data_IF_153287935199
#
_entry.id   IF_153287935199
#
_cell.length_a   1.000
_cell.length_b   1.000
_cell.length_c   1.000
_cell.angle_alpha   90.00
_cell.angle_beta   90.00
_cell.angle_gamma   90.00
#
_symmetry.space_group_name_H-M   'P 1'
#
loop_
_entity.id
_entity.type
_entity.pdbx_description
1 polymer ?
#
# COMPACT_ATOMS: atom_id res chain seq x y z
N UNK A 1 -2.58 -15.43 3.33
CA UNK A 1 -4.51 -15.22 2.67
C UNK A 1 -4.19 -15.30 1.72
N UNK A 2 -3.15 -15.57 0.43
CA UNK A 2 -3.03 -16.23 -0.58
C UNK A 2 -3.83 -18.16 -0.92
N UNK A 3 -3.20 -18.64 -0.01
CA UNK A 3 -3.27 -20.01 -0.10
C UNK A 3 -4.84 -20.14 -0.20
N UNK A 4 -6.15 -19.97 0.52
CA UNK A 4 -7.40 -20.41 1.06
C UNK A 4 -7.90 -19.55 -0.09
N UNK A 5 -7.93 -18.46 -1.07
CA UNK A 5 -8.17 -17.34 -2.18
C UNK A 5 -8.18 -18.25 -2.94
N UNK A 6 -6.91 -18.89 -3.71
CA UNK A 6 -6.65 -19.78 -4.51
C UNK A 6 -7.61 -21.00 -4.71
N UNK A 7 -7.76 -21.94 -4.04
CA UNK A 7 -8.53 -22.78 -3.32
C UNK A 7 -10.19 -22.37 -3.64
N UNK A 8 -10.85 -21.38 -2.86
CA UNK A 8 -12.36 -20.87 -3.46
C UNK A 8 -12.29 -20.33 -4.63
N UNK A 9 -11.22 -20.02 -5.53
CA UNK A 9 -11.45 -19.73 -6.96
C UNK A 9 -11.41 -20.66 -8.03
N UNK A 10 -10.99 -21.83 -7.31
CA UNK A 10 -10.99 -23.25 -7.92
C UNK A 10 -11.87 -24.06 -7.79
N UNK A 11 -12.65 -23.63 -6.76
CA UNK A 11 -14.13 -24.11 -6.32
C UNK A 11 -15.38 -23.97 -7.25
N UNK A 12 -15.54 -22.44 -7.97
CA UNK A 12 -16.14 -21.37 -8.18
C UNK A 12 -15.94 -21.14 -9.59
N UNK A 13 -15.34 -21.68 -10.55
CA UNK A 13 -14.67 -21.82 -11.57
C UNK A 13 -16.15 -21.92 -12.73
N UNK A 14 -16.30 -21.38 -13.37
CA UNK A 14 -17.34 -20.01 -14.35
C UNK A 14 -18.37 -19.21 -13.12
N UNK A 15 -18.36 -18.76 -12.30
CA UNK A 15 -18.71 -17.62 -12.02
C UNK A 15 -18.74 -16.11 -12.07
N UNK A 16 -19.90 -15.62 -12.24
CA UNK A 16 -19.37 -13.92 -12.58
C UNK A 16 -18.67 -13.41 -11.74
N UNK A 17 -17.56 -13.59 -10.77
CA UNK A 17 -17.04 -13.79 -9.67
C UNK A 17 -15.59 -14.09 -10.23
N UNK A 18 -15.46 -15.33 -10.51
CA UNK A 18 -14.42 -15.74 -11.29
C UNK A 18 -13.72 -14.99 -12.71
N UNK A 19 -15.17 -14.59 -13.43
CA UNK A 19 -14.84 -13.69 -15.20
C UNK A 19 -14.21 -12.28 -14.70
N UNK A 20 -14.90 -11.25 -13.55
CA UNK A 20 -14.29 -10.51 -12.60
C UNK A 20 -13.10 -10.45 -12.15
N UNK A 21 -12.55 -11.41 -11.44
CA UNK A 21 -11.64 -11.58 -11.00
C UNK A 21 -10.25 -12.22 -12.13
N UNK A 22 -10.60 -12.71 -13.10
CA UNK A 22 -9.76 -13.00 -14.80
C UNK A 22 -9.63 -11.64 -15.19
N UNK A 23 -10.62 -10.69 -15.43
CA UNK A 23 -10.99 -9.63 -16.33
C UNK A 23 -9.88 -8.52 -15.32
N UNK A 24 -9.93 -8.51 -14.12
CA UNK A 24 -8.92 -7.58 -13.50
C UNK A 24 -7.50 -8.42 -13.18
N UNK A 25 -7.76 -9.51 -13.81
CA UNK A 25 -6.24 -9.91 -12.70
C UNK A 25 -5.49 -10.00 -14.77
N UNK A 26 -6.10 -9.96 -15.95
CA UNK A 26 -5.54 -9.27 -17.15
C UNK A 26 -5.27 -7.67 -17.11
N UNK A 27 -6.28 -7.56 -16.51
CA UNK A 27 -5.81 -5.75 -16.71
C UNK A 27 -4.51 -5.62 -16.21
N UNK A 28 -4.97 -5.99 -14.37
CA UNK A 28 -3.36 -6.01 -13.78
C UNK A 28 -2.01 -6.81 -14.50
N UNK A 29 -2.45 -7.77 -15.15
CA UNK A 29 -1.38 -7.97 -15.85
C UNK A 29 -0.41 -7.26 -17.13
N UNK A 30 -1.14 -6.36 -17.36
CA UNK A 30 -0.45 -5.10 -18.53
C UNK A 30 -0.24 -4.20 -18.08
N UNK A 31 -0.70 -3.65 -16.36
CA UNK A 31 -0.73 -2.06 -16.26
C UNK A 31 0.71 -2.51 -15.15
N UNK A 32 1.65 -1.33 -15.36
CA UNK A 32 3.07 -1.73 -14.95
C UNK A 32 2.93 -1.33 -13.22
N UNK A 33 3.37 -1.64 -12.42
CA UNK A 33 3.53 -1.78 -10.94
C UNK A 33 3.34 0.22 -10.80
N UNK A 34 3.78 0.98 -11.85
CA UNK A 34 4.25 2.42 -11.30
C UNK A 34 2.43 3.06 -11.43
N UNK A 35 1.89 2.42 -12.37
CA UNK A 35 0.41 2.51 -12.89
C UNK A 35 -0.72 2.28 -11.21
N UNK A 36 -0.18 1.26 -10.89
CA UNK A 36 -1.07 0.86 -9.64
C UNK A 36 -0.84 1.62 -8.49
N UNK A 37 0.65 2.02 -8.16
CA UNK A 37 0.87 3.19 -7.59
C UNK A 37 0.41 4.84 -7.44
N UNK A 38 0.48 4.88 -9.33
CA UNK A 38 -0.68 6.34 -9.83
C UNK A 38 -2.15 6.20 -9.19
N UNK A 39 -2.46 4.69 -9.34
CA UNK A 39 -4.43 4.97 -9.25
C UNK A 39 -4.37 4.76 -7.82
N UNK A 40 -3.87 4.05 -6.63
CA UNK A 40 -3.47 4.37 -5.47
C UNK A 40 -3.48 5.38 -4.94
N UNK A 41 -2.98 6.10 -5.18
CA UNK A 41 -2.47 8.04 -5.08
C UNK A 41 -3.77 8.27 -4.82
N UNK A 42 -4.40 8.80 -6.31
CA UNK A 42 -5.71 9.14 -7.09
C UNK A 42 -6.71 8.79 -5.96
N UNK A 43 -7.04 7.48 -5.67
CA UNK A 43 -7.78 6.89 -4.27
C UNK A 43 -7.50 7.24 -3.32
N UNK A 44 -6.60 6.48 -2.61
CA UNK A 44 -6.33 7.16 -1.52
C UNK A 44 -5.89 8.68 -0.80
N UNK A 45 -5.21 9.04 -1.72
CA UNK A 45 -4.81 10.55 -1.64
C UNK A 45 -5.72 11.37 -1.82
N UNK A 46 -6.04 11.42 -3.55
CA UNK A 46 -6.64 12.40 -3.88
C UNK A 46 -8.53 12.19 -3.71
N UNK A 47 -8.60 11.51 -3.53
CA UNK A 47 -10.54 11.36 -3.14
C UNK A 47 -10.45 10.99 -1.75
N UNK A 48 -10.13 9.60 -1.28
CA UNK A 48 -10.03 9.30 -0.03
C UNK A 48 -10.06 9.87 1.54
N UNK A 49 -8.58 10.90 1.20
CA UNK A 49 -8.39 11.28 2.13
C UNK A 49 -7.56 10.78 3.06
N UNK A 50 -7.61 9.20 2.93
CA UNK A 50 -6.97 8.48 3.80
C UNK A 50 -5.19 8.44 4.26
N UNK A 51 -4.84 8.17 2.83
CA UNK A 51 -3.15 8.47 3.10
C UNK A 51 -2.80 10.05 2.88
N UNK A 52 -1.28 10.15 3.23
CA UNK A 52 -0.45 11.45 3.17
C UNK A 52 0.04 11.77 1.78
N UNK A 53 0.09 12.90 1.61
CA UNK A 53 0.98 13.45 0.62
C UNK A 53 2.34 13.03 0.07
N UNK A 54 3.04 12.69 -1.11
CA UNK A 54 4.35 11.98 -0.74
C UNK A 54 5.05 13.13 -0.19
N UNK A 55 5.85 12.51 0.49
CA UNK A 55 7.09 12.69 1.55
C UNK A 55 7.30 11.88 2.69
N UNK A 56 8.26 12.71 3.42
CA UNK A 56 7.95 11.94 5.11
C UNK A 56 7.15 12.37 5.60
N UNK A 57 7.01 13.79 5.75
CA UNK A 57 6.17 14.01 7.01
C UNK A 57 5.57 15.35 6.11
N UNK A 58 4.34 16.24 6.40
CA UNK A 58 3.39 17.07 5.99
C UNK A 58 4.55 17.93 6.64
N UNK A 59 4.31 19.19 5.42
CA UNK A 59 5.36 20.69 5.81
C UNK A 59 5.23 21.29 7.17
N UNK A 60 4.53 21.23 8.10
CA UNK A 60 3.41 21.87 9.28
C UNK A 60 4.33 20.74 10.13
N UNK A 61 5.29 19.47 10.02
CA UNK A 61 6.08 19.34 11.16
C UNK A 61 7.55 19.28 10.63
N UNK A 62 7.97 19.65 9.42
CA UNK A 62 9.49 19.19 8.63
C UNK A 62 9.84 20.91 9.29
N UNK A 63 9.98 21.77 10.15
CA UNK A 63 10.43 22.47 11.16
C UNK A 63 10.42 22.30 12.66
N UNK A 64 9.24 21.64 12.97
CA UNK A 64 9.00 21.46 14.37
C UNK A 64 9.47 20.09 14.71
N UNK A 65 9.90 19.38 14.05
CA UNK A 65 10.40 17.51 14.37
C UNK A 65 11.52 17.47 14.03
N UNK A 66 12.25 17.47 14.86
CA UNK A 66 14.43 17.23 14.75
C UNK A 66 14.20 15.64 15.21
N UNK A 67 14.41 14.85 13.87
CA UNK A 67 14.66 13.24 13.76
C UNK A 67 16.03 12.62 15.11
N UNK A 68 16.59 12.36 15.76
CA UNK A 68 17.14 11.80 16.46
C UNK A 68 18.36 10.43 16.18
N UNK A 69 17.56 9.39 15.42
CA UNK A 69 18.00 8.36 14.86
C UNK A 69 17.91 8.56 13.21
N UNK A 70 16.77 9.54 12.70
CA UNK A 70 16.94 9.19 11.57
C UNK A 70 15.69 8.40 11.18
N UNK A 71 15.03 7.64 11.73
CA UNK A 71 13.76 7.04 11.97
C UNK A 71 12.56 7.19 12.38
N UNK A 72 12.05 7.63 11.75
CA UNK A 72 11.01 8.97 11.87
C UNK A 72 9.81 8.54 12.61
N UNK A 73 9.37 6.85 12.90
CA UNK A 73 8.20 6.53 13.53
C UNK A 73 8.76 6.33 14.85
N UNK A 74 9.78 5.77 15.22
CA UNK A 74 10.72 5.41 16.13
C UNK A 74 10.91 7.04 17.62
N UNK A 75 11.53 7.90 16.39
CA UNK A 75 11.92 8.99 17.02
C UNK A 75 10.40 9.72 17.45
N UNK A 76 9.35 10.18 16.66
CA UNK A 76 7.90 10.67 16.75
C UNK A 76 7.59 9.93 18.22
N UNK A 77 7.79 8.27 18.55
CA UNK A 77 7.43 7.41 19.51
C UNK A 77 8.24 8.04 20.65
N UNK A 78 9.69 7.74 20.72
CA UNK A 78 10.49 8.17 21.33
C UNK A 78 10.37 9.34 22.03
N UNK A 79 10.27 10.69 21.37
CA UNK A 79 9.58 12.17 21.69
C UNK A 79 8.39 12.31 22.45
N UNK A 80 7.38 11.68 22.17
CA UNK A 80 6.08 11.39 22.17
C UNK A 80 5.39 12.35 21.32
N UNK A 81 5.63 12.34 20.13
CA UNK A 81 4.78 13.57 19.49
C UNK A 81 3.58 12.58 18.44
N UNK A 82 2.82 12.41 19.36
CA UNK A 82 1.45 11.62 18.56
C UNK A 82 0.97 11.83 17.54
N UNK A 83 0.97 13.51 17.18
CA UNK A 83 1.02 14.15 15.51
C UNK A 83 1.49 13.53 14.52
N UNK A 84 2.43 13.91 14.77
CA UNK A 84 3.83 13.21 14.01
C UNK A 84 4.07 12.35 13.78
N UNK A 85 3.86 11.54 14.81
CA UNK A 85 3.82 9.71 14.42
C UNK A 85 2.54 9.23 13.60
N UNK A 86 1.32 9.78 13.72
CA UNK A 86 -0.27 9.36 13.13
C UNK A 86 0.58 10.05 12.02
N UNK A 87 1.08 10.65 11.54
CA UNK A 87 1.35 11.64 10.58
C UNK A 87 2.37 10.95 9.70
N UNK A 88 3.33 10.19 9.85
CA UNK A 88 4.67 9.70 9.64
C UNK A 88 3.86 8.28 9.33
N UNK A 89 2.66 7.69 9.98
CA UNK A 89 2.62 6.50 9.48
C UNK A 89 1.48 6.45 8.35
N UNK A 90 0.61 7.82 7.88
CA UNK A 90 0.36 7.91 6.58
C UNK A 90 0.61 7.71 5.67
N UNK A 91 1.93 8.75 5.47
CA UNK A 91 2.91 8.31 4.25
C UNK A 91 3.85 7.62 4.14
N UNK A 92 4.03 6.08 4.60
CA UNK A 92 4.40 4.78 4.63
C UNK A 92 3.34 4.10 4.51
N UNK A 93 2.10 3.61 4.97
CA UNK A 93 1.57 2.92 4.80
C UNK A 93 0.81 2.48 2.87
N UNK A 94 0.69 3.33 2.30
CA UNK A 94 0.14 3.48 0.70
C UNK A 94 1.77 2.73 0.22
N UNK A 95 2.92 3.07 0.02
CA UNK A 95 4.15 2.58 -0.58
C UNK A 95 4.26 1.78 0.36
N UNK A 96 4.30 1.20 1.34
CA UNK A 96 4.67 -0.13 1.61
C UNK A 96 3.58 -1.38 1.37
N UNK A 97 1.84 -1.28 1.30
CA UNK A 97 1.34 -1.70 1.22
C UNK A 97 1.67 -2.49 -0.39
N UNK A 98 1.91 -1.16 -1.28
CA UNK A 98 2.05 -1.57 -2.67
C UNK A 98 3.57 -2.41 -2.71
N UNK A 99 4.98 -1.84 -2.07
CA UNK A 99 5.62 -2.82 -2.02
C UNK A 99 5.69 -4.21 -1.73
N UNK A 100 4.58 -4.12 -0.55
CA UNK A 100 4.56 -5.69 0.37
C UNK A 100 3.82 -6.49 -0.86
N UNK A 101 2.75 -5.91 -1.56
CA UNK A 101 1.93 -6.45 -2.76
C UNK A 101 3.04 -7.33 -3.96
N UNK A 102 3.63 -6.24 -4.48
CA UNK A 102 4.58 -6.63 -5.34
C UNK A 102 5.26 -7.76 -5.35
N UNK A 103 5.83 -8.04 -3.83
CA UNK A 103 6.67 -8.76 -3.64
C UNK A 103 6.19 -10.21 -3.08
N UNK A 104 4.95 -10.12 -2.63
CA UNK A 104 3.64 -10.86 -3.01
C UNK A 104 3.03 -11.38 -3.56
N UNK A 105 2.80 -11.02 -4.98
CA UNK A 105 2.40 -11.00 -6.29
C UNK A 105 3.23 -12.25 -6.92
N UNK A 106 5.02 -11.21 -6.57
CA UNK A 106 5.89 -12.02 -7.26
C UNK A 106 6.14 -13.44 -7.18
N UNK A 107 6.63 -13.38 -5.77
CA UNK A 107 7.02 -15.21 -5.02
C UNK A 107 5.18 -15.52 -5.12
N UNK A 108 4.13 -15.66 -5.40
CA UNK A 108 3.60 -16.34 -5.16
C UNK A 108 3.17 -17.07 -7.19
N UNK A 109 4.18 -16.10 -7.90
CA UNK A 109 4.32 -16.95 -9.15
C UNK A 109 5.51 -17.81 -9.04
N UNK A 110 6.45 -17.78 -8.56
CA UNK A 110 7.43 -18.20 -8.89
C UNK A 110 6.97 -19.29 -7.72
N UNK A 111 6.16 -19.45 -6.60
CA UNK A 111 5.91 -21.06 -6.66
C UNK A 111 4.43 -21.98 -7.11
N UNK A 112 4.23 -21.20 -8.19
CA UNK A 112 3.44 -22.17 -8.74
C UNK A 112 3.86 -22.38 -10.37
#
# INVERSE_FOLDING_TARGET
LGVPLGVLAAVRRGSIIDQIVRIIGLVGYSVPIFWLGLLALVLFYAKLQWVAFPGRLDIVYEYTFTPITGFYLLDALWQRQWDVFRDAFRHIILPASLLGYFSLAYISRMTR
#
